data_IF_317763469742
#
_entry.id   IF_317763469742
#
_cell.length_a   1.000
_cell.length_b   1.000
_cell.length_c   1.000
_cell.angle_alpha   90.00
_cell.angle_beta   90.00
_cell.angle_gamma   90.00
#
_symmetry.space_group_name_H-M   'P 1'
#
loop_
_entity.id
_entity.type
_entity.pdbx_description
1 polymer ?
#
# COMPACT_ATOMS: atom_id res chain seq x y z
N UNK A 1 18.54 -7.81 -30.12
CA UNK A 1 19.52 -7.14 -30.03
C UNK A 1 20.28 -8.17 -28.71
N UNK A 2 20.96 -7.86 -27.71
CA UNK A 2 22.00 -8.71 -26.86
C UNK A 2 20.95 -7.40 -25.21
N UNK A 3 20.03 -8.37 -24.42
CA UNK A 3 19.70 -7.24 -23.44
C UNK A 3 20.84 -7.31 -22.71
N UNK A 4 21.88 -6.38 -22.44
CA UNK A 4 23.33 -5.98 -21.59
C UNK A 4 22.86 -5.51 -20.84
N UNK A 5 22.40 -5.81 -19.19
CA UNK A 5 21.40 -5.53 -18.58
C UNK A 5 22.34 -4.40 -17.27
N UNK A 6 22.50 -3.25 -18.09
CA UNK A 6 22.58 -2.24 -17.26
C UNK A 6 21.88 -0.46 -17.97
N UNK A 7 20.64 -0.92 -18.12
CA UNK A 7 19.56 -0.05 -17.71
C UNK A 7 18.53 0.43 -19.16
N UNK A 8 19.54 0.33 -20.29
CA UNK A 8 19.22 0.39 -21.52
C UNK A 8 19.08 -0.29 -22.74
N UNK A 9 18.09 -1.07 -22.89
CA UNK A 9 17.89 -2.31 -23.32
C UNK A 9 17.58 -1.92 -24.84
N UNK A 10 17.18 -0.77 -25.39
CA UNK A 10 17.13 -0.56 -26.92
C UNK A 10 18.56 0.45 -26.87
N UNK A 11 19.86 0.20 -26.24
CA UNK A 11 20.60 1.47 -26.04
C UNK A 11 20.76 2.95 -26.77
N UNK A 12 19.54 3.18 -26.42
CA UNK A 12 19.47 4.60 -26.59
C UNK A 12 19.93 5.91 -25.98
N UNK A 13 20.16 5.22 -24.47
CA UNK A 13 20.97 6.36 -23.63
C UNK A 13 19.92 6.35 -22.57
N UNK A 14 18.84 6.31 -22.74
CA UNK A 14 17.30 6.43 -21.47
C UNK A 14 16.76 4.97 -21.26
N UNK A 15 16.46 5.05 -20.19
CA UNK A 15 15.33 4.00 -19.75
C UNK A 15 13.49 4.23 -20.08
N UNK A 16 13.24 3.85 -20.86
CA UNK A 16 12.05 4.07 -21.26
C UNK A 16 11.10 3.01 -22.02
N UNK A 17 10.09 3.14 -22.68
CA UNK A 17 9.61 1.84 -22.77
C UNK A 17 9.76 1.12 -24.14
N UNK A 18 10.70 1.77 -25.09
CA UNK A 18 11.49 0.70 -25.70
C UNK A 18 11.88 -0.26 -25.16
N UNK A 19 12.52 -0.42 -23.91
CA UNK A 19 13.52 -1.21 -23.23
C UNK A 19 12.45 -2.39 -22.58
N UNK A 20 11.41 -2.30 -22.76
CA UNK A 20 10.25 -3.44 -22.45
C UNK A 20 10.28 -4.48 -23.09
N UNK A 21 11.25 -4.43 -24.25
CA UNK A 21 10.94 -5.95 -25.19
C UNK A 21 11.44 -7.22 -24.54
N UNK A 22 12.85 -7.01 -23.31
CA UNK A 22 12.95 -7.97 -22.71
C UNK A 22 11.99 -8.41 -21.61
N UNK A 23 11.59 -9.33 -21.90
CA UNK A 23 10.60 -10.01 -20.34
C UNK A 23 11.14 -10.73 -20.05
N UNK A 24 11.79 -9.73 -18.96
CA UNK A 24 12.93 -10.39 -18.00
C UNK A 24 12.36 -10.89 -16.32
N UNK A 25 12.19 -12.24 -16.61
CA UNK A 25 12.35 -12.21 -15.18
C UNK A 25 13.16 -11.57 -14.18
N UNK A 26 12.14 -11.21 -13.38
CA UNK A 26 12.85 -10.44 -11.68
C UNK A 26 13.23 -11.57 -10.55
N UNK A 27 14.03 -11.33 -9.67
CA UNK A 27 14.66 -11.38 -8.65
C UNK A 27 14.15 -11.00 -7.11
N UNK A 28 14.72 -9.43 -7.80
CA UNK A 28 13.97 -8.36 -6.41
C UNK A 28 13.48 -7.25 -7.68
N UNK A 29 12.55 -6.23 -6.45
CA UNK A 29 11.98 -5.29 -6.90
C UNK A 29 12.83 -4.14 -7.66
N UNK A 30 14.51 -3.93 -7.32
CA UNK A 30 14.77 -3.17 -8.05
C UNK A 30 15.33 -3.89 -9.40
N UNK A 31 15.13 -4.81 -10.06
CA UNK A 31 15.42 -5.13 -11.13
C UNK A 31 14.31 -4.92 -11.92
N UNK A 32 13.56 -4.35 -11.38
CA UNK A 32 12.29 -3.43 -12.54
C UNK A 32 11.94 -2.19 -12.25
N UNK A 33 13.09 -1.46 -11.65
CA UNK A 33 13.39 -0.16 -11.21
C UNK A 33 13.52 0.72 -13.01
N UNK A 34 12.90 1.94 -13.44
CA UNK A 34 12.52 2.36 -11.91
C UNK A 34 10.68 2.37 -11.68
N UNK A 35 9.84 2.59 -13.03
CA UNK A 35 8.90 2.33 -12.56
C UNK A 35 7.75 1.31 -12.29
N UNK A 36 8.52 0.09 -12.11
CA UNK A 36 7.51 -1.38 -12.51
C UNK A 36 8.05 -2.10 -11.27
N UNK A 37 6.95 -2.80 -10.99
CA UNK A 37 7.91 -4.17 -9.63
C UNK A 37 7.44 -5.49 -10.42
N UNK A 38 8.93 -6.04 -9.10
CA UNK A 38 8.78 -7.40 -9.46
C UNK A 38 7.34 -8.34 -8.48
N UNK A 39 6.90 -9.17 -9.40
CA UNK A 39 5.98 -9.97 -8.78
C UNK A 39 5.49 -11.38 -9.48
N UNK A 40 5.19 -12.30 -8.48
CA UNK A 40 4.84 -13.70 -9.18
C UNK A 40 3.83 -13.68 -9.56
N UNK A 41 3.80 -13.75 -10.92
CA UNK A 41 2.16 -14.48 -11.65
C UNK A 41 1.48 -15.66 -11.29
N UNK A 42 0.51 -15.93 -10.63
CA UNK A 42 -0.11 -16.92 -10.52
C UNK A 42 -0.58 -17.49 -11.67
N UNK A 43 -0.85 -17.11 -12.28
CA UNK A 43 -0.94 -18.16 -13.51
C UNK A 43 0.30 -18.77 -14.53
N UNK A 44 1.18 -18.35 -14.33
CA UNK A 44 2.50 -19.15 -14.61
C UNK A 44 3.25 -19.29 -13.80
N UNK A 45 3.73 -19.66 -12.53
CA UNK A 45 4.17 -19.43 -11.42
C UNK A 45 5.69 -18.14 -11.42
N UNK A 46 6.02 -18.04 -12.50
CA UNK A 46 7.07 -17.03 -12.46
C UNK A 46 6.91 -15.89 -12.43
N UNK A 47 8.87 -15.11 -11.71
CA UNK A 47 8.55 -13.62 -11.71
C UNK A 47 8.34 -13.11 -12.77
N UNK A 48 7.72 -11.94 -12.87
CA UNK A 48 8.00 -10.74 -13.88
C UNK A 48 7.70 -9.22 -13.32
N UNK A 49 8.66 -8.65 -14.04
CA UNK A 49 8.40 -6.50 -14.31
C UNK A 49 6.79 -6.56 -14.40
N UNK A 50 6.09 -6.24 -13.63
CA UNK A 50 4.86 -5.54 -14.03
C UNK A 50 4.12 -4.34 -13.85
N UNK A 51 3.64 -3.23 -14.24
CA UNK A 51 2.75 -2.17 -14.39
C UNK A 51 2.40 -2.14 -12.82
N UNK A 52 2.62 -1.24 -12.02
CA UNK A 52 1.89 -0.80 -10.88
C UNK A 52 0.06 -0.85 -11.23
N UNK A 53 -0.56 -0.76 -10.30
CA UNK A 53 -2.05 -0.34 -10.14
C UNK A 53 -2.73 -0.29 -8.67
N UNK A 54 -3.96 0.40 -8.49
CA UNK A 54 -4.86 0.10 -7.35
C UNK A 54 -5.78 -0.52 -8.27
N UNK A 55 -6.01 -0.77 -9.16
CA UNK A 55 -7.70 -1.35 -9.56
C UNK A 55 -7.38 -2.27 -10.83
N UNK A 56 -8.13 -3.00 -11.37
CA UNK A 56 -7.91 -3.83 -12.48
C UNK A 56 -8.45 -2.52 -13.47
N UNK A 57 -8.59 -1.79 -13.59
CA UNK A 57 -8.70 -0.34 -14.69
C UNK A 57 -7.86 0.46 -15.33
N UNK A 58 -7.09 -0.29 -14.28
CA UNK A 58 -5.54 0.17 -14.16
C UNK A 58 -4.44 -0.28 -15.44
N UNK A 59 -4.95 -1.52 -15.29
CA UNK A 59 -4.23 -2.83 -15.99
C UNK A 59 -4.85 -2.84 -17.73
N UNK A 60 -3.96 -3.34 -18.30
CA UNK A 60 -4.26 -3.53 -19.82
C UNK A 60 -5.12 -4.65 -20.07
N UNK A 61 -5.89 -4.62 -21.02
CA UNK A 61 -6.87 -5.81 -21.58
C UNK A 61 -6.88 -6.93 -20.98
N UNK A 62 -7.24 -7.99 -20.58
CA UNK A 62 -7.38 -8.60 -19.86
C UNK A 62 -6.45 -9.50 -18.94
N UNK A 63 -6.00 -8.12 -18.27
CA UNK A 63 -5.31 -8.71 -16.95
C UNK A 63 -5.97 -7.83 -15.57
N UNK A 64 -5.85 -8.31 -14.42
CA UNK A 64 -6.39 -7.66 -13.52
C UNK A 64 -5.00 -7.55 -12.18
N UNK A 65 -5.75 -6.10 -11.40
CA UNK A 65 -4.76 -5.91 -10.41
C UNK A 65 -4.53 -6.61 -9.60
N UNK A 66 -3.42 -7.18 -8.77
CA UNK A 66 -3.63 -7.97 -7.49
C UNK A 66 -2.51 -6.97 -6.70
N UNK A 67 -2.82 -7.39 -5.32
CA UNK A 67 -1.83 -7.09 -4.17
C UNK A 67 -0.68 -7.04 -4.16
N UNK A 68 0.32 -6.95 -4.44
CA UNK A 68 1.98 -7.20 -4.20
C UNK A 68 2.36 -7.58 -2.68
N UNK A 69 2.54 -8.51 -2.74
CA UNK A 69 3.09 -9.64 -1.43
C UNK A 69 4.44 -8.80 -0.64
N UNK A 70 4.20 -8.18 0.74
CA UNK A 70 4.84 -7.56 1.29
C UNK A 70 4.68 -6.01 1.39
N UNK A 71 3.80 -5.48 0.62
CA UNK A 71 3.02 -4.03 0.60
C UNK A 71 1.86 -4.00 1.63
N UNK A 72 2.13 -2.90 1.31
CA UNK A 72 1.24 -1.55 2.21
C UNK A 72 -0.70 -1.46 1.59
N UNK A 73 -0.27 -0.60 -0.08
CA UNK A 73 -1.16 -0.63 -1.48
C UNK A 73 -0.24 -0.89 -2.39
N UNK A 74 0.74 -1.47 -2.65
CA UNK A 74 0.99 -1.63 -4.04
C UNK A 74 0.31 -2.83 -4.62
N UNK A 75 0.36 -2.55 -5.59
CA UNK A 75 -0.78 -3.64 -6.96
C UNK A 75 0.32 -3.93 -7.83
N UNK A 76 0.05 -5.14 -8.56
CA UNK A 76 0.39 -5.48 -9.70
C UNK A 76 -0.35 -6.11 -11.01
N UNK A 77 -0.30 -5.36 -12.53
CA UNK A 77 -0.95 -6.01 -13.29
C UNK A 77 -0.64 -7.62 -13.69
N UNK A 78 -1.62 -8.61 -13.99
CA UNK A 78 -0.92 -9.77 -14.20
C UNK A 78 -2.07 -10.09 -15.49
N UNK A 79 -2.10 -11.03 -15.93
CA UNK A 79 -2.79 -11.97 -16.47
C UNK A 79 -4.05 -12.79 -15.74
N UNK A 80 -5.79 -12.25 -15.91
CA UNK A 80 -6.55 -13.16 -15.51
C UNK A 80 -6.74 -14.53 -15.52
N UNK A 81 -6.73 -15.19 -14.55
CA UNK A 81 -6.80 -16.76 -14.97
C UNK A 81 -8.24 -16.96 -15.16
N UNK A 82 -7.53 -17.94 -16.15
CA UNK A 82 -8.68 -18.68 -17.29
C UNK A 82 -9.35 -19.34 -16.35
N UNK A 83 -10.72 -19.05 -16.71
CA UNK A 83 -11.99 -20.02 -16.41
C UNK A 83 -12.19 -19.42 -14.76
N UNK A 84 -11.87 -18.42 -14.43
CA UNK A 84 -12.49 -17.84 -12.61
C UNK A 84 -13.22 -17.36 -13.02
N UNK A 85 -14.32 -17.59 -11.77
CA UNK A 85 -15.30 -16.90 -11.47
C UNK A 85 -15.56 -15.44 -11.43
N UNK A 86 -16.43 -15.00 -12.22
CA UNK A 86 -16.60 -13.21 -12.22
C UNK A 86 -17.02 -12.54 -10.47
N UNK A 87 -16.48 -11.39 -10.78
CA UNK A 87 -17.25 -10.74 -9.23
C UNK A 87 -18.57 -10.88 -9.37
N UNK A 88 -18.88 -11.16 -7.90
CA UNK A 88 -19.89 -11.48 -7.34
C UNK A 88 -20.61 -13.06 -7.16
N UNK A 89 -19.80 -14.02 -7.74
CA UNK A 89 -19.65 -15.51 -7.80
C UNK A 89 -19.36 -15.93 -6.69
N UNK A 90 -20.05 -16.83 -5.89
CA UNK A 90 -19.87 -17.95 -4.41
C UNK A 90 -18.20 -18.50 -5.10
N UNK A 91 -18.00 -17.94 -4.15
CA UNK A 91 -16.49 -18.82 -4.08
C UNK A 91 -16.11 -19.56 -2.41
N UNK A 92 -15.12 -20.45 -2.44
CA UNK A 92 -14.57 -21.08 -1.40
C UNK A 92 -13.20 -20.80 -1.00
N UNK A 93 -12.00 -20.22 -2.29
CA UNK A 93 -10.52 -20.14 -2.34
C UNK A 93 -10.16 -18.86 -3.31
N UNK A 94 -9.38 -18.31 -2.83
CA UNK A 94 -9.23 -17.24 -3.81
C UNK A 94 -8.68 -17.60 -5.23
N UNK A 95 -8.23 -18.84 -5.28
CA UNK A 95 -7.95 -19.49 -6.57
C UNK A 95 -9.01 -19.68 -7.71
N UNK A 96 -10.53 -18.85 -7.07
CA UNK A 96 -11.75 -19.61 -8.37
C UNK A 96 -11.70 -18.29 -8.73
N UNK A 97 -11.34 -17.49 -8.06
CA UNK A 97 -12.09 -16.08 -8.71
C UNK A 97 -10.92 -15.25 -9.68
N UNK A 98 -11.82 -14.84 -10.89
CA UNK A 98 -11.04 -14.25 -11.66
C UNK A 98 -9.62 -12.92 -11.63
N UNK A 99 -10.55 -12.44 -10.03
CA UNK A 99 -9.74 -11.35 -9.51
C UNK A 99 -8.95 -11.52 -8.54
N UNK A 100 -8.17 -13.36 -8.35
CA UNK A 100 -7.62 -13.87 -6.93
C UNK A 100 -8.23 -13.65 -5.63
N UNK A 101 -9.22 -13.39 -5.70
CA UNK A 101 -9.90 -12.24 -4.26
C UNK A 101 -11.25 -13.35 -3.69
N UNK A 102 -11.02 -14.05 -3.16
CA UNK A 102 -12.28 -14.40 -2.65
C UNK A 102 -12.50 -14.34 -1.04
N UNK A 103 -13.74 -13.54 -0.95
CA UNK A 103 -13.82 -12.35 0.53
C UNK A 103 -15.25 -12.72 0.81
N UNK A 104 -15.66 -12.98 1.91
CA UNK A 104 -17.14 -13.23 2.59
C UNK A 104 -18.09 -14.27 1.74
N UNK A 105 -17.10 -15.63 1.22
CA UNK A 105 -17.82 -16.58 0.11
C UNK A 105 -17.58 -15.97 -1.68
N UNK A 106 -17.79 -14.90 -1.30
CA UNK A 106 -17.60 -13.98 -2.84
C UNK A 106 -16.48 -13.72 -3.64
N UNK A 107 -16.67 -13.81 -4.74
CA UNK A 107 -15.14 -13.53 -5.77
C UNK A 107 -15.31 -11.66 -5.77
N UNK A 108 -14.39 -10.93 -4.63
CA UNK A 108 -14.36 -9.95 -5.39
C UNK A 108 -13.42 -9.00 -5.55
N UNK A 109 -13.37 -7.54 -6.42
CA UNK A 109 -12.23 -6.97 -7.01
C UNK A 109 -11.29 -6.39 -5.54
N UNK A 110 -10.14 -6.74 -5.77
CA UNK A 110 -9.06 -6.30 -4.85
C UNK A 110 -9.44 -4.39 -5.05
N UNK A 111 -9.10 -4.09 -3.84
CA UNK A 111 -8.75 -2.49 -3.71
C UNK A 111 -7.55 -2.01 -3.03
N UNK A 112 -7.46 -1.00 -3.55
CA UNK A 112 -6.26 -0.79 -2.77
C UNK A 112 -6.71 1.00 -2.40
N UNK A 113 -7.28 1.79 -2.79
CA UNK A 113 -7.89 3.34 -2.35
C UNK A 113 -9.99 2.65 -2.14
N UNK A 114 -10.90 3.70 -1.40
CA UNK A 114 -11.94 3.44 -1.62
C UNK A 114 -12.37 4.04 -2.92
N UNK A 115 -11.88 4.96 -3.32
CA UNK A 115 -12.32 5.71 -4.57
C UNK A 115 -12.33 4.66 -5.63
N UNK A 116 -11.81 3.66 -6.25
CA UNK A 116 -12.18 2.11 -6.24
C UNK A 116 -13.01 1.17 -6.42
N UNK A 117 -13.43 1.55 -5.25
CA UNK A 117 -14.65 0.36 -5.07
C UNK A 117 -15.70 0.87 -6.06
N UNK A 118 -16.87 0.37 -6.83
CA UNK A 118 -17.94 0.29 -7.43
C UNK A 118 -18.90 0.78 -6.48
N UNK A 119 -19.81 2.07 -7.06
CA UNK A 119 -21.51 1.96 -6.60
C UNK A 119 -21.29 2.55 -4.98
N UNK A 120 -22.00 1.67 -3.99
CA UNK A 120 -21.77 1.76 -2.78
C UNK A 120 -21.18 1.20 -2.13
N UNK A 121 -20.35 -0.20 -2.47
CA UNK A 121 -19.02 -0.49 -1.87
C UNK A 121 -17.67 -0.13 -1.16
N UNK A 122 -17.75 -0.33 -0.23
CA UNK A 122 -16.08 -0.22 0.70
C UNK A 122 -15.07 -0.55 0.46
N UNK A 123 -14.28 -0.20 0.54
CA UNK A 123 -12.64 -1.12 0.76
C UNK A 123 -12.87 -1.83 1.86
N UNK A 124 -13.22 -2.91 2.00
CA UNK A 124 -12.93 -3.87 3.55
C UNK A 124 -11.56 -3.85 3.53
N UNK A 125 -10.67 -4.41 4.95
CA UNK A 125 -9.82 -5.02 4.86
C UNK A 125 -10.11 -6.77 5.46
N UNK A 126 -9.27 -7.10 4.53
CA UNK A 126 -9.30 -8.92 4.31
C UNK A 126 -8.15 -9.50 4.28
N UNK A 127 -8.50 -10.72 4.88
CA UNK A 127 -7.23 -11.59 4.90
C UNK A 127 -6.79 -12.13 6.51
N UNK A 128 -5.59 -12.84 6.92
CA UNK A 128 -5.45 -13.02 8.14
C UNK A 128 -4.30 -13.12 8.52
N UNK A 129 -4.00 -11.84 9.51
CA UNK A 129 -3.50 -11.10 10.37
C UNK A 129 -2.17 -11.88 10.69
N UNK A 130 -2.56 -13.15 11.39
CA UNK A 130 -1.36 -14.09 11.78
C UNK A 130 -0.59 -14.91 10.73
N UNK A 131 -1.61 -15.21 9.98
CA UNK A 131 -0.68 -15.89 8.71
C UNK A 131 0.08 -14.85 8.34
N UNK A 132 0.74 -13.69 8.25
CA UNK A 132 0.70 -12.58 7.41
C UNK A 132 0.46 -11.93 6.17
N UNK A 133 -0.94 -12.40 6.33
CA UNK A 133 -1.40 -11.92 4.76
C UNK A 133 -2.85 -10.57 5.13
N UNK A 134 -2.56 -9.36 4.50
CA UNK A 134 -3.30 -8.95 4.91
C UNK A 134 -4.07 -8.35 3.41
N UNK A 135 -5.22 -7.87 2.75
CA UNK A 135 -5.16 -7.07 1.48
C UNK A 135 -6.96 -6.58 1.70
N UNK A 136 -6.86 -5.90 0.77
CA UNK A 136 -8.46 -5.44 1.13
C UNK A 136 -9.66 -5.61 -0.22
N UNK A 137 -10.84 -5.83 -0.25
CA UNK A 137 -11.51 -6.31 -1.10
C UNK A 137 -13.01 -5.40 -1.58
N UNK A 138 -13.33 -5.05 -2.52
CA UNK A 138 -14.78 -4.23 -2.24
C UNK A 138 -15.57 -5.09 -2.35
N UNK A 139 -16.22 -4.62 -0.91
CA UNK A 139 -18.04 -5.43 -0.87
C UNK A 139 -18.71 -4.32 0.06
N UNK A 140 -19.83 -4.59 -0.20
CA UNK A 140 -21.02 -3.72 0.47
C UNK A 140 -20.60 -3.86 1.73
N UNK A 141 -21.14 -2.78 2.99
CA UNK A 141 -21.55 -2.64 4.01
C UNK A 141 -21.93 -3.96 4.77
N UNK A 142 -21.12 -4.55 5.64
CA UNK A 142 -21.63 -5.48 6.67
C UNK A 142 -23.12 -5.10 7.27
N UNK A 143 -24.06 -5.34 7.59
CA UNK A 143 -25.17 -4.97 8.39
C UNK A 143 -24.66 -4.95 9.59
N UNK A 144 -24.92 -3.58 10.20
CA UNK A 144 -24.40 -2.67 11.27
C UNK A 144 -22.98 -1.90 11.61
N UNK A 145 -22.46 -2.24 10.39
CA UNK A 145 -21.04 -1.64 10.26
C UNK A 145 -21.44 0.06 9.85
N UNK A 146 -20.69 0.84 10.41
CA UNK A 146 -20.13 2.01 10.58
C UNK A 146 -20.00 2.94 8.92
N UNK A 147 -20.67 4.03 8.30
CA UNK A 147 -19.98 3.90 6.99
C UNK A 147 -18.67 5.06 7.37
N UNK A 148 -18.35 5.19 5.89
CA UNK A 148 -17.23 5.89 6.46
C UNK A 148 -17.43 7.59 6.37
N UNK A 149 -17.25 8.76 7.33
CA UNK A 149 -17.10 9.44 8.08
C UNK A 149 -18.80 9.73 9.29
N UNK A 150 -18.92 8.01 9.34
CA UNK A 150 -19.91 7.88 10.28
C UNK A 150 -19.37 8.09 11.73
N UNK A 151 -19.69 8.18 13.00
CA UNK A 151 -19.07 7.97 14.06
C UNK A 151 -18.56 6.64 14.90
N UNK A 152 -17.38 6.06 14.82
CA UNK A 152 -16.43 4.86 15.04
C UNK A 152 -17.06 4.39 16.56
N UNK A 153 -18.25 4.89 17.36
CA UNK A 153 -18.21 4.62 18.34
C UNK A 153 -19.14 3.04 18.22
N UNK A 154 -19.01 2.22 19.85
CA UNK A 154 -20.10 1.16 19.75
C UNK A 154 -21.49 1.99 20.14
N UNK A 155 -22.62 1.32 20.21
CA UNK A 155 -23.96 1.88 20.39
C UNK A 155 -23.89 2.58 21.71
N UNK A 156 -23.30 2.38 22.47
CA UNK A 156 -23.34 2.95 23.91
C UNK A 156 -22.63 4.39 23.86
N UNK A 157 -21.51 4.57 23.05
CA UNK A 157 -21.13 5.79 22.34
C UNK A 157 -19.56 5.99 23.52
N UNK A 158 -19.41 5.45 24.04
CA UNK A 158 -18.63 5.04 24.94
C UNK A 158 -16.79 4.38 24.78
N UNK A 159 -17.12 3.50 23.91
CA UNK A 159 -15.31 2.58 23.31
C UNK A 159 -15.38 3.05 21.59
N UNK A 160 -14.68 3.41 20.85
CA UNK A 160 -14.16 3.49 19.96
C UNK A 160 -13.14 2.62 19.01
N UNK A 161 -13.86 1.69 18.12
CA UNK A 161 -13.39 0.81 17.64
C UNK A 161 -13.12 0.81 15.92
N UNK A 162 -12.04 0.49 15.52
CA UNK A 162 -11.78 0.45 13.84
C UNK A 162 -12.91 -0.59 13.67
N UNK A 163 -12.91 -1.42 14.11
CA UNK A 163 -13.75 -2.92 14.10
C UNK A 163 -15.50 -2.37 13.57
N UNK A 164 -15.91 -1.20 13.84
CA UNK A 164 -17.40 -1.15 14.06
C UNK A 164 -17.35 -0.23 12.71
N UNK A 165 -16.31 0.58 11.67
CA UNK A 165 -16.15 0.92 10.65
C UNK A 165 -16.27 -0.11 9.35
N UNK A 166 -16.73 0.05 8.20
CA UNK A 166 -16.94 -0.82 7.24
C UNK A 166 -15.61 -0.55 6.22
N UNK A 167 -14.44 0.28 6.97
CA UNK A 167 -13.33 0.40 6.35
C UNK A 167 -12.18 -0.18 6.93
N UNK A 168 -13.03 -1.02 8.18
CA UNK A 168 -12.03 -1.48 9.57
C UNK A 168 -11.02 -0.69 10.09
N UNK A 169 -11.30 0.95 9.28
CA UNK A 169 -10.18 1.95 9.90
C UNK A 169 -11.30 2.77 10.90
N UNK A 170 -11.13 3.67 12.06
CA UNK A 170 -11.27 4.81 12.72
C UNK A 170 -10.65 5.91 12.84
N UNK A 171 -10.84 6.83 12.48
CA UNK A 171 -9.68 7.87 12.93
C UNK A 171 -9.72 8.51 14.05
N UNK A 172 -9.03 7.93 14.84
CA UNK A 172 -9.04 8.26 16.75
C UNK A 172 -8.60 9.02 17.01
N UNK A 173 -7.98 9.78 15.89
CA UNK A 173 -6.63 11.36 16.30
C UNK A 173 -7.22 12.55 15.83
N UNK A 174 -6.87 13.43 16.46
CA UNK A 174 -6.40 13.63 17.62
C UNK A 174 -7.28 13.57 18.58
N UNK A 175 -7.16 12.34 19.64
CA UNK A 175 -7.87 12.13 20.57
C UNK A 175 -7.69 13.69 22.15
N UNK A 176 -8.55 13.67 22.58
CA UNK A 176 -9.45 13.20 22.58
C UNK A 176 -10.78 14.10 22.32
N UNK A 177 -10.27 14.81 20.61
CA UNK A 177 -11.43 15.33 19.65
C UNK A 177 -12.61 14.83 19.16
N UNK A 178 -13.16 14.60 20.01
CA UNK A 178 -14.73 13.87 19.41
C UNK A 178 -15.50 14.48 18.58
N UNK A 179 -16.29 14.22 17.78
CA UNK A 179 -16.51 12.60 17.01
C UNK A 179 -14.96 12.47 16.55
N UNK A 180 -14.94 11.36 16.80
CA UNK A 180 -13.94 10.20 15.81
C UNK A 180 -15.20 9.50 14.73
N UNK A 181 -14.33 9.35 13.75
CA UNK A 181 -15.15 8.83 12.74
C UNK A 181 -14.23 7.56 11.35
N UNK A 182 -14.92 6.79 11.02
CA UNK A 182 -14.84 6.21 9.88
C UNK A 182 -14.09 6.55 9.17
N UNK A 183 -12.52 6.46 8.90
CA UNK A 183 -11.82 6.60 7.80
C UNK A 183 -11.65 5.86 6.60
N UNK A 184 -11.29 6.32 5.35
CA UNK A 184 -11.09 5.31 4.03
C UNK A 184 -9.55 5.12 3.93
N UNK A 185 -9.63 3.71 3.69
CA UNK A 185 -8.15 3.47 3.47
C UNK A 185 -8.03 4.52 2.00
N UNK A 186 -6.82 4.37 2.15
CA UNK A 186 -5.94 5.04 0.67
C UNK A 186 -4.89 4.35 0.32
N UNK A 187 -4.62 5.21 -0.77
CA UNK A 187 -3.23 4.79 -1.49
C UNK A 187 -2.51 6.06 -1.15
N UNK A 188 -2.64 7.30 -1.50
CA UNK A 188 -1.59 8.76 -1.28
C UNK A 188 -2.45 9.82 -1.11
N UNK A 189 -1.52 10.70 -0.58
CA UNK A 189 -2.01 11.57 0.37
C UNK A 189 -3.12 12.48 -0.37
N UNK A 190 -3.70 12.51 -1.87
CA UNK A 190 -4.86 13.05 -2.92
C UNK A 190 -6.28 12.68 -2.31
N UNK A 191 -5.80 11.48 -1.68
CA UNK A 191 -6.75 11.00 -1.08
C UNK A 191 -7.26 11.39 0.22
N UNK A 192 -6.76 11.85 0.94
CA UNK A 192 -7.24 12.17 2.49
C UNK A 192 -7.76 13.46 2.69
N UNK A 193 -8.65 13.66 3.53
CA UNK A 193 -8.87 15.34 3.59
C UNK A 193 -8.32 16.40 4.31
N UNK A 194 -8.47 16.81 4.15
CA UNK A 194 -6.96 18.56 4.29
C UNK A 194 -7.06 18.31 5.92
N UNK A 195 -6.05 18.32 6.79
CA UNK A 195 -5.11 17.84 7.66
C UNK A 195 -5.32 16.02 7.87
N UNK A 196 -5.70 15.65 7.55
CA UNK A 196 -5.39 14.15 7.66
C UNK A 196 -4.40 13.84 6.49
N UNK A 197 -3.50 12.72 6.69
CA UNK A 197 -2.16 12.02 5.91
C UNK A 197 -2.71 10.33 5.48
N UNK A 198 -2.33 10.33 4.56
CA UNK A 198 -2.03 8.59 4.08
C UNK A 198 -1.23 7.71 4.81
N UNK A 199 -1.13 7.00 5.77
CA UNK A 199 -0.16 6.59 6.14
C UNK A 199 -0.70 4.56 6.42
N UNK A 200 0.24 4.07 7.37
CA UNK A 200 -0.12 2.97 7.67
C UNK A 200 -0.57 2.74 8.71
N UNK A 201 -1.48 1.81 8.76
CA UNK A 201 -2.52 2.16 9.96
C UNK A 201 -2.98 0.55 10.75
N UNK A 202 -2.63 -0.64 9.70
CA UNK A 202 -2.76 -2.30 9.70
C UNK A 202 -1.56 -2.70 9.15
N UNK A 203 -0.93 -4.21 10.22
CA UNK A 203 0.13 -4.41 9.23
C UNK A 203 0.16 -5.79 9.85
N UNK A 204 0.43 -6.92 9.05
CA UNK A 204 0.16 -8.40 9.38
C UNK A 204 1.10 -8.75 10.44
N UNK A 205 1.24 -9.69 10.97
CA UNK A 205 1.83 -9.79 12.22
C UNK A 205 3.06 -11.06 12.00
N UNK A 206 2.74 -11.30 10.80
CA UNK A 206 4.21 -12.35 9.99
C UNK A 206 4.69 -11.35 8.69
N UNK A 207 5.82 -11.84 8.55
CA UNK A 207 6.18 -11.66 7.15
C UNK A 207 6.08 -12.58 6.11
N UNK A 208 5.32 -11.62 4.86
CA UNK A 208 4.44 -12.66 3.47
C UNK A 208 5.37 -13.37 3.05
N UNK A 209 5.34 -14.70 3.03
CA UNK A 209 5.99 -15.66 2.87
C UNK A 209 6.43 -15.76 1.34
N UNK A 210 5.44 -14.75 0.27
CA UNK A 210 5.87 -14.59 -1.27
C UNK A 210 6.09 -13.35 -1.58
N UNK A 211 6.90 -13.00 -0.62
CA UNK A 211 7.34 -11.24 -1.03
C UNK A 211 8.65 -11.35 -1.47
N UNK A 212 8.87 -10.72 -2.35
CA UNK A 212 10.32 -10.25 -3.21
C UNK A 212 11.04 -9.29 -2.77
N UNK A 213 12.48 -9.89 -2.49
CA UNK A 213 13.45 -8.43 -1.77
C UNK A 213 13.03 -6.96 -2.61
N UNK A 214 13.43 -6.18 -1.40
CA UNK A 214 13.36 -5.06 -2.46
C UNK A 214 14.75 -4.82 -3.29
N UNK A 215 15.66 -5.20 -2.85
CA UNK A 215 17.13 -5.34 -3.93
C UNK A 215 17.83 -6.77 -3.27
N UNK A 216 18.45 -6.70 -4.76
CA UNK A 216 19.72 -8.26 -4.17
C UNK A 216 20.86 -7.64 -3.24
N UNK A 217 20.78 -6.59 -2.92
CA UNK A 217 21.71 -5.88 -2.09
C UNK A 217 20.95 -5.59 -0.47
N UNK A 218 19.60 -5.32 -0.57
CA UNK A 218 19.28 -5.26 0.42
C UNK A 218 18.07 -6.57 0.99
N UNK A 219 17.89 -7.77 0.88
CA UNK A 219 17.40 -8.75 0.71
C UNK A 219 15.90 -8.53 2.05
N UNK A 220 15.24 -7.82 2.08
CA UNK A 220 14.86 -7.17 3.52
C UNK A 220 13.11 -7.42 2.88
N UNK A 221 12.66 -8.25 3.12
CA UNK A 221 11.15 -8.91 3.26
C UNK A 221 10.03 -8.21 4.09
N UNK A 222 9.35 -6.94 2.97
CA UNK A 222 8.41 -6.09 3.78
C UNK A 222 7.27 -7.23 4.30
N UNK A 223 6.23 -6.74 4.98
CA UNK A 223 4.70 -7.29 5.80
C UNK A 223 4.16 -6.81 4.82
N UNK A 224 2.66 -7.90 4.63
CA UNK A 224 1.30 -7.05 4.14
C UNK A 224 0.90 -5.65 5.13
N UNK A 225 0.32 -4.85 4.76
CA UNK A 225 0.15 -3.71 5.35
C UNK A 225 -0.81 -2.81 4.88
N UNK A 226 -1.49 -2.03 5.22
CA UNK A 226 -2.56 -1.28 4.35
C UNK A 226 -2.26 0.34 5.20
N UNK A 227 -2.60 0.84 4.34
CA UNK A 227 -2.98 2.45 4.46
C UNK A 227 -4.32 3.17 5.09
N UNK A 228 -4.40 3.94 5.59
CA UNK A 228 -5.65 4.51 5.71
C UNK A 228 -5.65 6.33 5.93
N UNK A 229 -6.25 6.73 5.84
CA UNK A 229 -6.38 8.24 6.00
C UNK A 229 -6.78 8.43 7.90
N UNK A 230 -5.68 9.01 8.77
CA UNK A 230 -6.37 9.75 9.46
C UNK A 230 -5.25 11.27 9.73
N UNK A 231 -5.43 11.56 11.35
CA UNK A 231 -5.38 12.84 11.44
C UNK A 231 -3.87 12.86 12.32
N UNK A 232 -3.06 13.68 11.82
CA UNK A 232 -1.41 13.47 13.15
C UNK A 232 -2.05 13.91 13.95
N UNK A 233 -1.23 13.07 15.29
CA UNK A 233 -0.77 14.56 16.87
C UNK A 233 -0.32 15.58 16.30
N UNK A 234 0.61 15.67 15.83
CA UNK A 234 1.46 16.90 15.39
C UNK A 234 1.22 17.37 14.06
N UNK A 235 0.07 18.18 13.97
CA UNK A 235 0.45 18.93 12.26
C UNK A 235 1.77 18.92 11.59
N UNK A 236 1.97 18.29 10.46
CA UNK A 236 3.30 18.70 9.55
C UNK A 236 3.79 19.64 9.21
N UNK A 237 5.45 19.70 9.47
CA UNK A 237 5.66 21.12 9.23
C UNK A 237 5.77 21.82 8.13
N UNK A 238 6.88 22.81 7.71
CA UNK A 238 6.70 23.20 6.46
C UNK A 238 7.53 22.86 5.76
N UNK A 239 8.42 21.77 5.89
CA UNK A 239 9.36 21.33 4.39
C UNK A 239 8.34 20.40 3.53
N UNK A 240 8.99 20.65 2.48
CA UNK A 240 8.34 20.33 1.44
C UNK A 240 8.27 18.87 0.89
N UNK A 241 8.32 17.76 -0.18
CA UNK A 241 8.75 16.64 -0.43
C UNK A 241 9.69 16.89 -1.07
N UNK A 242 11.10 16.14 -1.05
CA UNK A 242 12.31 16.55 -1.65
C UNK A 242 13.13 17.16 -0.81
N UNK A 243 12.75 17.95 0.32
CA UNK A 243 13.60 19.00 1.41
C UNK A 243 14.13 17.70 2.27
N UNK A 244 15.57 17.76 2.64
CA UNK A 244 16.19 16.93 3.67
C UNK A 244 15.66 17.28 5.32
N UNK A 245 15.30 16.19 5.69
CA UNK A 245 14.70 16.03 6.99
C UNK A 245 15.54 15.01 8.10
N UNK A 246 15.32 15.17 9.06
CA UNK A 246 15.60 15.21 10.38
C UNK A 246 14.67 13.71 10.54
N UNK A 247 15.55 12.62 10.43
CA UNK A 247 14.46 10.89 10.88
C UNK A 247 13.83 10.82 12.23
N UNK A 248 14.58 11.71 12.99
CA UNK A 248 13.89 11.38 14.43
C UNK A 248 12.92 12.57 14.86
N UNK A 249 12.60 13.60 13.63
CA UNK A 249 11.83 14.46 13.88
C UNK A 249 10.40 14.42 12.85
N UNK A 250 10.34 13.60 11.70
CA UNK A 250 9.37 14.01 10.73
C UNK A 250 8.43 14.90 10.98
N UNK A 251 7.79 15.33 12.02
CA UNK A 251 6.82 15.97 11.80
C UNK A 251 7.67 17.40 11.37
N UNK A 252 8.46 17.69 10.97
CA UNK A 252 9.31 18.96 10.31
C UNK A 252 9.14 18.32 8.55
N UNK A 253 8.25 17.74 8.13
CA UNK A 253 8.00 17.79 6.60
C UNK A 253 6.38 17.93 6.93
N UNK A 254 5.99 18.16 6.03
CA UNK A 254 4.17 18.44 5.01
C UNK A 254 3.52 17.30 5.92
N UNK A 255 3.69 16.33 5.53
CA UNK A 255 3.17 14.65 5.02
C UNK A 255 3.51 14.24 6.52
N UNK A 256 4.81 14.47 7.41
CA UNK A 256 5.21 13.53 8.28
C UNK A 256 5.97 12.28 8.11
N UNK A 257 6.29 12.79 7.22
CA UNK A 257 7.18 11.21 6.01
C UNK A 257 8.83 11.80 6.02
N UNK A 258 9.42 11.23 6.61
CA UNK A 258 11.11 11.82 6.61
C UNK A 258 11.63 10.29 6.39
N UNK A 259 12.14 10.46 5.01
CA UNK A 259 12.43 8.54 4.49
C UNK A 259 13.87 8.89 3.87
N UNK A 260 14.85 7.47 4.01
CA UNK A 260 16.31 7.16 3.13
C UNK A 260 15.56 7.44 1.68
N UNK A 261 14.95 7.62 0.90
CA UNK A 261 14.54 8.34 -0.83
C UNK A 261 15.51 8.26 -1.35
N UNK A 262 16.97 8.81 -1.48
CA UNK A 262 17.94 8.94 -1.75
C UNK A 262 18.14 7.88 -2.81
N UNK A 263 19.67 8.06 -3.71
CA UNK A 263 20.26 7.10 -4.23
C UNK A 263 20.55 6.20 -3.04
N UNK A 264 20.78 4.74 -3.92
CA UNK A 264 21.29 4.02 -3.31
C UNK A 264 22.10 3.95 -2.27
N UNK A 265 22.68 3.60 -1.08
CA UNK A 265 24.23 4.55 -0.58
C UNK A 265 23.90 6.04 -0.05
N UNK A 266 22.83 6.39 -0.19
CA UNK A 266 22.79 7.80 0.02
C UNK A 266 22.45 7.46 2.06
N UNK A 267 23.18 7.99 2.65
CA UNK A 267 22.03 8.31 4.36
C UNK A 267 21.38 9.03 5.02
N UNK A 268 20.89 10.32 3.94
CA UNK A 268 20.46 11.08 3.93
C UNK A 268 18.66 10.83 3.50
N UNK A 269 17.79 11.49 4.91
CA UNK A 269 16.77 11.25 4.56
C UNK A 269 15.47 12.90 4.06
N UNK A 270 14.87 12.34 3.44
CA UNK A 270 14.23 13.87 2.40
C UNK A 270 12.90 13.28 2.75
N UNK A 271 11.97 14.53 2.70
CA UNK A 271 10.34 14.59 3.45
C UNK A 271 10.06 14.15 2.04
N UNK A 272 9.32 13.35 1.82
CA UNK A 272 8.12 12.63 1.02
C UNK A 272 7.00 12.41 1.42
N UNK A 273 5.88 11.47 0.32
CA UNK A 273 4.80 11.29 0.39
C UNK A 273 4.38 9.94 -0.48
N UNK A 274 3.56 9.57 -0.02
CA UNK A 274 2.82 8.51 -1.10
C UNK A 274 1.91 9.19 -1.95
N UNK A 275 2.46 8.42 -2.53
CA UNK A 275 1.80 8.82 -4.70
C UNK A 275 1.16 7.51 -5.24
N UNK A 276 0.15 8.14 -6.15
CA UNK A 276 0.01 6.59 -7.10
C UNK A 276 0.53 6.87 -8.56
N UNK A 277 1.05 8.40 -8.72
CA UNK A 277 1.40 8.40 -10.10
C UNK A 277 2.60 9.81 -9.74
N UNK A 278 3.50 10.28 -10.99
CA UNK A 278 4.21 10.78 -10.98
C UNK A 278 3.93 12.36 -10.64
N UNK A 279 2.76 12.35 -11.27
CA UNK A 279 2.35 13.49 -11.25
C UNK A 279 1.84 14.53 -9.83
N UNK A 280 1.38 13.20 -8.83
CA UNK A 280 1.65 13.78 -7.66
C UNK A 280 2.96 13.95 -7.08
N UNK A 281 3.37 14.07 -7.48
CA UNK A 281 5.31 14.08 -6.92
C UNK A 281 5.53 15.55 -7.38
N UNK A 282 6.52 16.15 -6.81
CA UNK A 282 6.97 17.56 -7.09
C UNK A 282 7.92 17.25 -8.08
N UNK A 283 8.28 19.02 -8.85
CA UNK A 283 8.92 18.56 -9.80
C UNK A 283 10.29 18.48 -9.74
N UNK A 284 10.41 17.34 -10.87
CA UNK A 284 11.84 16.50 -10.25
C UNK A 284 12.32 15.27 -9.78
N UNK A 285 10.68 14.86 -8.90
CA UNK A 285 10.82 13.45 -8.48
C UNK A 285 9.99 12.56 -8.88
N UNK A 286 9.60 11.29 -9.54
CA UNK A 286 8.85 10.20 -9.58
C UNK A 286 7.95 9.48 -8.61
N UNK A 287 7.28 8.64 -8.85
CA UNK A 287 6.40 7.81 -7.99
C UNK A 287 6.92 6.28 -7.55
N UNK A 288 8.10 6.01 -7.19
CA UNK A 288 8.52 4.74 -7.17
C UNK A 288 7.77 4.29 -5.87
N UNK A 289 8.32 2.37 -5.79
CA UNK A 289 8.13 1.42 -4.94
C UNK A 289 9.02 1.65 -4.04
N UNK A 290 8.91 2.06 -2.81
CA UNK A 290 10.29 2.01 -1.58
C UNK A 290 10.00 1.25 -0.38
N UNK A 291 10.73 0.93 0.31
CA UNK A 291 10.81 0.03 1.47
C UNK A 291 10.57 1.01 2.36
N UNK A 292 9.73 1.17 2.88
CA UNK A 292 9.59 1.99 4.38
C UNK A 292 9.19 1.27 5.22
N UNK A 293 9.60 1.65 6.39
CA UNK A 293 9.81 1.34 7.92
C UNK A 293 7.85 1.25 8.56
N UNK A 294 7.68 1.13 9.11
CA UNK A 294 6.04 0.10 9.84
C UNK A 294 6.10 1.31 10.82
N UNK A 295 6.34 2.52 10.81
CA UNK A 295 5.91 3.78 11.73
C UNK A 295 5.11 4.75 11.00
N UNK A 296 4.33 4.97 12.00
CA UNK A 296 3.37 6.25 11.90
C UNK A 296 3.41 6.42 13.27
N UNK A 297 2.54 7.99 12.96
CA UNK A 297 1.91 8.27 14.83
C UNK A 297 1.02 7.13 15.42
N UNK A 298 0.41 6.58 14.16
CA UNK A 298 -1.14 6.21 14.67
C UNK A 298 -0.34 4.90 15.04
N UNK A 299 0.10 3.69 14.65
CA UNK A 299 0.72 2.63 14.80
C UNK A 299 1.98 3.19 15.98
N UNK A 300 2.01 3.96 16.51
CA UNK A 300 2.82 4.39 18.00
C UNK A 300 2.23 4.57 19.01
N UNK A 301 1.07 4.73 18.86
CA UNK A 301 0.01 5.87 20.32
C UNK A 301 -0.55 4.52 20.95
N UNK A 302 -0.26 4.25 22.22
CA UNK A 302 -0.22 3.61 22.93
C UNK A 302 -2.10 3.67 23.12
N UNK A 303 -2.78 4.39 22.79
CA UNK A 303 -4.09 4.97 23.05
C UNK A 303 -5.28 3.94 22.17
N UNK A 304 -4.04 3.80 20.35
CA UNK A 304 -4.90 3.06 19.57
C UNK A 304 -4.35 1.76 19.36
N UNK A 305 -3.33 1.58 19.84
CA UNK A 305 -2.87 0.06 19.61
C UNK A 305 -4.57 -1.01 19.97
N UNK A 306 -4.94 -1.52 19.04
CA UNK A 306 -5.89 -2.39 19.11
C UNK A 306 -5.16 -3.54 20.06
N UNK A 307 -6.06 -4.45 20.86
CA UNK A 307 -4.89 -5.59 21.82
C UNK A 307 -4.08 -6.41 21.82
N UNK A 308 -4.26 -6.58 20.04
CA UNK A 308 -3.67 -7.54 19.37
C UNK A 308 -2.11 -7.14 18.56
N UNK A 309 -1.87 -5.77 18.51
CA UNK A 309 -0.76 -4.94 17.97
C UNK A 309 0.05 -4.78 19.09
N UNK A 310 1.22 -5.95 19.14
CA UNK A 310 2.02 -5.67 20.54
C UNK A 310 2.80 -4.82 20.33
N UNK A 311 3.09 -4.06 20.92
CA UNK A 311 4.05 -2.45 21.06
C UNK A 311 5.23 -3.28 20.70
N UNK A 312 5.85 -3.26 19.43
CA UNK A 312 7.13 -3.95 19.31
C UNK A 312 8.38 -3.45 19.65
N UNK A 313 9.21 -3.90 20.27
CA UNK A 313 10.56 -3.10 20.65
C UNK A 313 11.09 -2.82 19.49
N UNK A 314 11.87 -1.41 20.05
CA UNK A 314 11.85 -0.24 19.10
C UNK A 314 13.22 -0.94 18.08
N UNK A 315 13.61 -2.08 18.31
CA UNK A 315 15.20 -2.93 17.80
C UNK A 315 14.42 -3.78 16.76
N UNK A 316 13.45 -3.93 16.09
CA UNK A 316 12.90 -4.59 14.84
C UNK A 316 12.15 -3.40 14.24
N UNK A 317 12.83 -3.33 13.16
CA UNK A 317 12.61 -2.71 11.95
C UNK A 317 12.27 -3.35 10.89
N UNK A 318 10.27 -2.82 10.98
CA UNK A 318 9.33 -3.70 10.42
C UNK A 318 8.97 -2.88 8.88
N UNK A 319 9.24 -3.73 8.09
CA UNK A 319 9.05 -2.50 6.68
C UNK A 319 7.87 -3.08 5.73
N UNK A 320 7.73 -2.44 4.75
CA UNK A 320 6.44 -2.62 3.75
C UNK A 320 6.95 -1.68 2.70
N UNK A 321 6.71 -2.87 1.42
CA UNK A 321 6.73 -1.63 0.27
C UNK A 321 5.26 -0.79 0.24
N UNK A 322 5.90 0.50 -0.52
CA UNK A 322 4.79 1.34 -0.46
C UNK A 322 5.44 2.22 -1.86
N UNK A 323 4.04 3.26 -2.84
CA UNK A 323 5.09 3.95 -3.46
C UNK A 323 5.00 5.20 -3.13
N UNK A 324 6.24 6.20 -3.02
CA UNK A 324 6.49 7.45 -2.61
C UNK A 324 7.05 8.13 -3.71
N UNK A 325 6.86 9.28 -3.57
CA UNK A 325 7.82 10.57 -4.05
C UNK A 325 9.11 10.55 -3.91
N UNK A 326 10.24 9.81 -5.26
CA UNK A 326 11.39 10.09 -4.88
C UNK A 326 12.06 10.44 -5.49
N UNK A 327 14.00 11.45 -6.20
CA UNK A 327 14.46 11.81 -6.88
C UNK A 327 14.36 10.73 -7.92
N UNK A 328 14.05 10.93 -9.12
CA UNK A 328 15.02 10.22 -10.47
C UNK A 328 16.44 10.57 -10.65
#
# INVERSE_FOLDING_TARGET
EICDDEIDNDCNGKTDAADLACGASCTSHGDCYPDRVCATWVTTGENACSDPCIGTADCPPGQICSKLPGSAQVGFCQPSPAGGLANGVACSVDAQCQSLLCADDVCRPTCLSEDRCPGADTCHPVGDLGLGLVSAACAPNTPGSVAINGVCSDPSGFEYDGSYCASGHCDLMPYPREPLFCSKLCHSETDCNVGQECNIVLYAAATNPSTLPASALHPIYGRDALAACYTPTTPGGTLEAGAPCNPVNHAQCKSNKCLAIGAEGDPQTYCTRYCEFDQECPSGMGCFTSLVTLASDWLQNPNVNPPNVTPYPATTTLYSLIRVCQWQ
#
